data_IF_284002611192
#
_entry.id   IF_284002611192
#
_cell.length_a   1.000
_cell.length_b   1.000
_cell.length_c   1.000
_cell.angle_alpha   90.00
_cell.angle_beta   90.00
_cell.angle_gamma   90.00
#
_symmetry.space_group_name_H-M   'P 1'
#
loop_
_entity.id
_entity.type
_entity.pdbx_description
1 polymer ?
#
# COMPACT_ATOMS: atom_id res chain seq x y z
N UNK A 1 -5.54 9.91 17.60
CA UNK A 1 -4.19 9.34 17.98
C UNK A 1 -3.70 8.19 17.81
N UNK A 2 -2.81 8.04 16.31
CA UNK A 2 -2.11 7.45 16.47
C UNK A 2 -1.19 7.17 17.55
N UNK A 3 -1.25 5.53 17.68
CA UNK A 3 -0.64 5.42 18.82
C UNK A 3 1.21 5.00 18.66
N UNK A 4 2.18 5.21 19.74
CA UNK A 4 3.35 5.57 19.45
C UNK A 4 4.06 4.48 18.81
N UNK A 5 3.56 3.13 19.37
CA UNK A 5 3.73 2.33 19.08
C UNK A 5 4.01 1.49 17.13
N UNK A 6 2.72 2.16 16.48
CA UNK A 6 2.62 1.77 15.01
C UNK A 6 3.21 2.61 14.39
N UNK A 7 3.73 4.12 14.50
CA UNK A 7 4.56 4.91 14.18
C UNK A 7 5.85 4.12 14.43
N UNK A 8 6.49 3.73 15.63
CA UNK A 8 7.83 3.26 15.62
C UNK A 8 7.68 2.23 14.47
N UNK A 9 6.88 0.90 14.53
CA UNK A 9 6.93 -0.12 13.65
C UNK A 9 7.14 0.35 12.16
N UNK A 10 6.18 1.49 11.78
CA UNK A 10 6.50 2.37 10.08
C UNK A 10 7.92 2.18 10.04
N UNK A 11 8.24 3.11 11.02
CA UNK A 11 9.99 3.74 10.93
C UNK A 11 10.92 2.13 11.13
N UNK A 12 10.73 1.38 11.91
CA UNK A 12 11.40 0.08 11.09
C UNK A 12 11.22 -0.44 10.02
N UNK A 13 9.78 -0.62 9.26
CA UNK A 13 9.54 -0.98 8.24
C UNK A 13 10.53 -0.58 7.54
N UNK A 14 10.01 0.76 7.29
CA UNK A 14 10.51 1.66 6.48
C UNK A 14 12.06 1.42 6.35
N UNK A 15 12.75 1.21 7.42
CA UNK A 15 13.92 0.77 7.83
C UNK A 15 14.60 -0.44 6.46
N UNK A 16 13.57 -1.00 7.43
CA UNK A 16 14.44 -2.71 6.68
C UNK A 16 13.52 -2.93 4.90
N UNK A 17 12.79 -2.33 4.91
CA UNK A 17 12.01 -2.10 3.32
C UNK A 17 12.35 -0.79 2.39
N UNK A 18 13.54 -0.01 2.75
CA UNK A 18 13.04 1.32 2.04
C UNK A 18 12.92 0.95 0.45
N UNK A 19 13.44 0.18 0.12
CA UNK A 19 13.34 0.54 -1.69
C UNK A 19 11.96 0.07 -1.87
N UNK A 20 11.34 -0.77 -1.19
CA UNK A 20 9.87 -1.19 -1.58
C UNK A 20 9.19 -0.47 -1.05
N UNK A 21 9.68 0.26 0.11
CA UNK A 21 8.55 1.31 0.69
C UNK A 21 8.44 2.65 -0.69
N UNK A 22 9.45 3.16 -0.40
CA UNK A 22 9.53 4.46 -1.24
C UNK A 22 9.02 3.95 -3.17
N UNK A 23 8.95 2.76 -3.57
CA UNK A 23 8.35 2.16 -4.48
C UNK A 23 6.99 2.17 -4.45
N UNK A 24 6.74 1.19 -3.63
CA UNK A 24 5.29 1.37 -3.34
C UNK A 24 4.34 2.65 -3.23
N UNK A 25 5.00 3.61 -1.83
CA UNK A 25 4.21 4.53 -1.83
C UNK A 25 3.96 5.60 -3.42
N UNK A 26 5.12 5.56 -4.37
CA UNK A 26 5.15 6.21 -5.54
C UNK A 26 3.77 5.63 -6.15
N UNK A 27 3.55 4.03 -6.35
CA UNK A 27 2.90 3.21 -7.36
C UNK A 27 1.25 3.73 -6.77
N UNK A 28 1.31 4.03 -5.26
CA UNK A 28 0.09 4.16 -4.90
C UNK A 28 0.07 5.56 -5.34
N UNK A 29 0.51 6.97 -4.93
CA UNK A 29 0.08 8.16 -5.08
C UNK A 29 -0.13 8.41 -6.70
N UNK A 30 1.34 7.68 -7.78
CA UNK A 30 0.23 7.87 -8.98
C UNK A 30 -0.46 7.16 -9.60
N UNK A 31 -1.09 6.15 -9.01
CA UNK A 31 -2.41 5.60 -9.48
C UNK A 31 -3.75 5.99 -8.60
N UNK A 32 -3.82 6.87 -7.68
CA UNK A 32 -4.86 7.68 -6.53
C UNK A 32 -6.00 6.73 -6.47
N UNK A 33 -6.34 5.36 -6.33
CA UNK A 33 -6.96 4.82 -6.65
C UNK A 33 -8.23 5.26 -5.71
N UNK A 34 -8.00 6.04 -5.02
CA UNK A 34 -9.61 6.81 -4.02
C UNK A 34 -9.39 8.33 -4.18
N UNK A 35 -8.70 8.78 -5.67
CA UNK A 35 -9.01 10.22 -5.29
C UNK A 35 -8.55 11.77 -4.88
N UNK A 36 -8.07 11.28 -3.87
CA UNK A 36 -7.27 12.02 -2.64
C UNK A 36 -6.13 12.85 -2.80
N UNK A 37 -5.53 12.49 -3.84
CA UNK A 37 -3.99 13.13 -4.16
C UNK A 37 -4.04 14.77 -4.14
N UNK A 38 -3.64 15.25 -2.80
CA UNK A 38 -3.61 17.11 -3.52
C UNK A 38 -2.19 17.08 -3.72
N UNK A 39 -1.33 16.91 -5.04
CA UNK A 39 -0.68 17.76 -6.02
C UNK A 39 0.64 17.40 -5.38
N UNK A 40 1.03 17.30 -4.05
CA UNK A 40 3.18 16.97 -4.06
C UNK A 40 3.23 16.27 -2.49
N UNK A 41 2.42 15.57 -2.21
CA UNK A 41 3.03 14.97 -0.68
C UNK A 41 2.67 13.48 -1.06
N UNK A 42 3.87 12.71 -1.29
CA UNK A 42 4.05 10.98 -1.65
C UNK A 42 3.81 10.64 -0.07
N UNK A 43 4.29 11.34 1.13
CA UNK A 43 3.70 10.80 1.94
C UNK A 43 2.46 10.55 2.52
N UNK A 44 1.09 10.88 2.13
CA UNK A 44 0.31 10.91 1.71
C UNK A 44 -0.45 9.47 2.02
N UNK A 45 0.26 8.34 1.28
CA UNK A 45 -0.29 6.53 1.46
C UNK A 45 0.96 6.06 2.05
N UNK A 46 1.51 6.67 2.68
CA UNK A 46 2.58 5.61 3.92
C UNK A 46 2.06 4.82 5.18
N UNK A 47 1.34 5.32 5.32
CA UNK A 47 0.13 4.81 6.18
C UNK A 47 -0.04 2.94 5.81
N UNK A 48 -0.70 3.17 5.00
CA UNK A 48 -1.40 1.82 3.84
C UNK A 48 0.29 1.19 3.54
N UNK A 49 0.87 1.63 3.14
CA UNK A 49 2.42 0.88 2.50
C UNK A 49 2.85 0.25 3.66
N UNK A 50 2.99 1.05 5.08
CA UNK A 50 3.07 0.28 6.33
C UNK A 50 2.43 -1.00 6.55
N UNK A 51 1.18 -0.89 6.40
CA UNK A 51 0.60 -1.93 6.28
C UNK A 51 0.44 -3.49 4.96
N UNK A 52 0.42 -2.63 3.85
CA UNK A 52 0.41 -3.72 2.96
C UNK A 52 1.69 -4.48 2.95
N UNK A 53 2.91 -3.86 2.93
CA UNK A 53 4.90 -4.68 2.71
C UNK A 53 4.04 -5.87 3.62
N UNK A 54 4.13 -5.66 4.95
CA UNK A 54 4.32 -7.28 5.93
C UNK A 54 3.74 -7.86 5.12
N UNK A 55 2.10 -7.84 4.65
CA UNK A 55 1.31 -8.85 3.97
C UNK A 55 1.72 -9.37 2.77
N UNK A 56 2.23 -8.74 2.25
CA UNK A 56 2.75 -9.50 0.59
C UNK A 56 4.02 -10.41 0.86
N UNK A 57 4.19 -10.92 1.70
CA UNK A 57 4.95 -11.81 2.40
C UNK A 57 4.33 -12.86 2.40
N UNK A 58 3.22 -13.12 1.98
CA UNK A 58 2.17 -14.05 2.53
C UNK A 58 0.76 -14.48 0.66
N UNK A 59 1.26 -13.54 0.16
CA UNK A 59 0.95 -13.03 -1.04
C UNK A 59 1.41 -14.23 -1.73
N UNK A 60 1.00 -15.12 -2.87
CA UNK A 60 1.87 -15.58 -3.93
C UNK A 60 1.21 -15.53 -5.23
N UNK A 61 -0.06 -14.52 -5.69
CA UNK A 61 -0.39 -14.08 -6.88
C UNK A 61 -0.82 -12.38 -6.96
N UNK A 62 -0.59 -11.90 -7.73
CA UNK A 62 -1.50 -10.45 -8.15
C UNK A 62 -2.92 -10.82 -7.73
N UNK A 63 -3.88 -11.59 -7.79
CA UNK A 63 -4.63 -11.10 -7.20
C UNK A 63 -4.89 -11.87 -5.83
N UNK A 64 -3.92 -12.13 -5.10
CA UNK A 64 -3.78 -11.75 -3.48
C UNK A 64 -2.96 -10.43 -3.25
N UNK A 65 -2.43 -9.67 -3.46
CA UNK A 65 -1.79 -8.31 -3.76
C UNK A 65 -3.49 -7.47 -4.15
N UNK A 66 -3.80 -7.58 -4.80
CA UNK A 66 -5.31 -6.78 -5.43
C UNK A 66 -6.24 -7.23 -4.14
N UNK A 67 -6.16 -8.29 -3.30
CA UNK A 67 -7.40 -8.48 -2.51
C UNK A 67 -6.38 -7.74 -0.99
N UNK A 68 -5.69 -7.91 -0.95
CA UNK A 68 -4.41 -7.29 0.27
C UNK A 68 -4.72 -5.46 0.06
N UNK A 69 -4.01 -5.30 -1.33
CA UNK A 69 -4.36 -3.60 -0.82
C UNK A 69 -6.08 -2.84 -1.05
N UNK A 70 -6.70 -3.67 -1.67
CA UNK A 70 -8.42 -3.35 -1.23
C UNK A 70 -8.71 -3.50 0.57
N UNK A 71 -8.22 -4.73 0.82
CA UNK A 71 -8.78 -4.65 2.60
C UNK A 71 -8.13 -3.70 3.14
N UNK A 72 -6.67 -3.51 2.63
CA UNK A 72 -6.17 -2.39 3.62
C UNK A 72 -7.02 -0.86 3.23
N UNK A 73 -7.06 -0.54 2.03
CA UNK A 73 -8.03 0.93 1.76
C UNK A 73 -9.25 0.62 2.67
N UNK A 74 -9.96 -0.44 2.59
CA UNK A 74 -11.19 -0.88 2.88
C UNK A 74 -11.28 -0.27 4.54
N UNK A 75 -10.21 -0.62 5.49
CA UNK A 75 -9.43 -0.58 6.56
C UNK A 75 -9.90 0.79 7.13
N UNK A 76 -8.97 1.83 6.02
CA UNK A 76 -8.30 3.07 6.42
C UNK A 76 -9.84 4.41 5.96
N UNK A 77 -10.24 3.88 5.07
CA UNK A 77 -11.17 4.54 4.12
C UNK A 77 -12.77 4.08 4.07
N UNK A 78 -12.93 2.92 4.86
CA UNK A 78 -14.27 2.34 4.71
C UNK A 78 -14.72 1.95 3.14
N UNK A 79 -15.54 0.76 3.15
CA UNK A 79 -15.82 -0.04 1.59
C UNK A 79 -16.37 0.70 0.78
N UNK A 80 -16.82 2.12 0.73
CA UNK A 80 -17.87 2.80 0.05
C UNK A 80 -16.90 3.68 -0.64
N UNK A 81 -15.92 4.18 0.52
CA UNK A 81 -14.99 5.27 -0.65
C UNK A 81 -14.02 4.09 -1.04
N UNK A 82 -13.02 3.13 -0.83
CA UNK A 82 -12.29 2.32 -0.96
C UNK A 82 -12.81 1.72 -2.87
N UNK A 83 -14.18 1.63 -2.71
CA UNK A 83 -14.82 1.13 -3.54
C UNK A 83 -14.38 -0.75 -3.95
N UNK A 84 -14.75 -1.08 -5.36
CA UNK A 84 -14.65 -2.25 -5.59
C UNK A 84 -13.99 -2.86 -6.16
N UNK A 85 -12.76 -4.11 -5.45
CA UNK A 85 -12.08 -4.85 -5.53
C UNK A 85 -11.35 -4.58 -7.00
N UNK A 86 -12.20 -5.15 -8.11
CA UNK A 86 -11.77 -4.66 -9.21
C UNK A 86 -10.76 -3.51 -9.76
N UNK A 87 -11.29 -2.23 -8.82
CA UNK A 87 -10.46 -1.15 -9.43
C UNK A 87 -8.93 -1.53 -9.12
N UNK A 88 -8.59 -2.16 -8.64
CA UNK A 88 -7.30 -2.38 -7.81
C UNK A 88 -6.34 -2.90 -8.55
N UNK A 89 -6.70 -4.09 -9.60
CA UNK A 89 -6.07 -4.81 -10.53
C UNK A 89 -4.91 -4.22 -11.42
N UNK A 90 -4.86 -2.81 -11.61
CA UNK A 90 -3.70 -1.77 -12.11
C UNK A 90 -2.43 -2.24 -11.33
N UNK A 91 -3.32 -1.16 -10.12
CA UNK A 91 -2.16 -1.18 -8.89
C UNK A 91 -1.73 -2.43 -8.40
N UNK A 92 -2.20 -3.04 -8.09
CA UNK A 92 -1.59 -4.30 -7.97
C UNK A 92 -0.92 -5.42 -8.88
N UNK A 93 -1.10 -5.34 -10.33
CA UNK A 93 0.11 -5.66 -10.91
C UNK A 93 1.44 -5.15 -10.83
N UNK A 94 1.34 -3.58 -10.53
CA UNK A 94 2.46 -3.36 -10.25
C UNK A 94 3.34 -3.55 -8.91
N UNK A 95 2.56 -3.35 -7.84
CA UNK A 95 3.07 -3.79 -6.70
C UNK A 95 3.64 -5.29 -6.38
N UNK A 96 2.62 -5.90 -7.30
CA UNK A 96 3.48 -7.78 -7.45
C UNK A 96 4.65 -7.73 -8.33
N UNK A 97 4.95 -6.79 -9.20
CA UNK A 97 6.05 -6.83 -10.28
C UNK A 97 7.46 -6.29 -9.32
N UNK A 98 6.65 -5.39 -8.65
CA UNK A 98 8.28 -4.46 -7.53
C UNK A 98 8.42 -5.70 -6.35
N UNK A 99 7.37 -6.49 -6.04
CA UNK A 99 7.50 -7.55 -4.85
C UNK A 99 8.25 -8.50 -5.32
N UNK A 100 8.10 -9.10 -6.60
CA UNK A 100 9.12 -9.95 -6.90
C UNK A 100 10.66 -9.53 -7.73
N UNK A 101 10.68 -8.90 -7.72
CA UNK A 101 11.82 -7.96 -7.90
C UNK A 101 12.70 -7.46 -6.71
N UNK A 102 12.30 -7.12 -5.69
CA UNK A 102 12.47 -6.81 -4.20
C UNK A 102 13.27 -8.32 -3.62
N UNK A 103 12.47 -9.27 -3.82
CA UNK A 103 12.75 -10.98 -2.92
C UNK A 103 14.22 -11.19 -4.07
#
# INVERSE_FOLDING_TARGET
MVSSAEAEKRKALRHEFRALFDALSKLLFEADPIGINFETNTDEYEPEVGTIIPRLKQAQSEDDVRRIIHEEFCKWFDVETAGPVEAYGGIASKVWAEWLRYR
#
